data_IF_806544860980
#
_entry.id   IF_806544860980
#
_cell.length_a   1.000
_cell.length_b   1.000
_cell.length_c   1.000
_cell.angle_alpha   90.00
_cell.angle_beta   90.00
_cell.angle_gamma   90.00
#
_symmetry.space_group_name_H-M   'P 1'
#
loop_
_entity.id
_entity.type
_entity.pdbx_description
1 polymer ?
#
# COMPACT_ATOMS: atom_id res chain seq x y z
N UNK A 1 6.65 14.89 3.34
CA UNK A 1 5.67 15.35 3.35
C UNK A 1 5.17 14.00 2.22
N UNK A 2 3.81 13.89 2.25
CA UNK A 2 3.31 12.45 1.03
C UNK A 2 2.46 13.56 -0.08
N UNK A 3 4.21 13.05 -1.50
CA UNK A 3 3.83 13.69 -2.83
C UNK A 3 2.36 13.66 -3.46
N UNK A 4 1.69 14.79 -3.60
CA UNK A 4 0.57 15.20 -4.37
C UNK A 4 -0.07 13.71 -5.12
N UNK A 5 1.36 12.97 -6.00
CA UNK A 5 0.80 12.06 -7.05
C UNK A 5 0.39 10.90 -6.09
N UNK A 6 1.08 10.96 -4.73
CA UNK A 6 0.60 9.34 -4.76
C UNK A 6 -0.80 9.78 -3.80
N UNK A 7 -1.62 10.38 -3.72
CA UNK A 7 -2.42 10.77 -2.82
C UNK A 7 -3.36 10.65 -4.03
N UNK A 8 -3.01 11.02 -5.23
CA UNK A 8 -4.19 11.20 -6.58
C UNK A 8 -4.00 9.41 -6.62
N UNK A 9 -2.75 9.16 -6.69
CA UNK A 9 -2.92 7.56 -7.25
C UNK A 9 -3.50 6.52 -6.27
N UNK A 10 -3.48 6.88 -5.25
CA UNK A 10 -4.62 6.29 -4.12
C UNK A 10 -6.11 6.78 -4.75
N UNK A 11 -6.59 7.92 -4.55
CA UNK A 11 -7.56 8.03 -5.03
C UNK A 11 -8.33 7.96 -6.56
N UNK A 12 -7.66 7.86 -7.46
CA UNK A 12 -7.91 6.91 -8.48
C UNK A 12 -8.10 5.39 -8.46
N UNK A 13 -7.10 4.83 -7.71
CA UNK A 13 -7.35 2.97 -7.44
C UNK A 13 -8.72 2.91 -7.03
N UNK A 14 -8.93 3.76 -5.84
CA UNK A 14 -10.11 3.38 -4.74
C UNK A 14 -11.61 3.68 -6.11
N UNK A 15 -11.40 4.67 -6.88
CA UNK A 15 -12.45 4.99 -8.22
C UNK A 15 -12.48 3.98 -9.23
N UNK A 16 -11.06 3.20 -9.90
CA UNK A 16 -10.97 2.54 -10.60
C UNK A 16 -11.43 1.05 -9.68
N UNK A 17 -11.70 0.77 -8.52
CA UNK A 17 -11.79 -0.32 -8.06
C UNK A 17 -13.40 -0.73 -8.15
N UNK A 18 -14.03 0.81 -7.67
CA UNK A 18 -15.18 0.99 -7.66
C UNK A 18 -15.76 1.08 -8.68
N UNK A 19 -15.17 1.10 -9.98
CA UNK A 19 -15.87 0.83 -11.78
C UNK A 19 -15.72 -0.57 -11.84
N UNK A 20 -15.24 -1.00 -11.37
CA UNK A 20 -14.85 -2.62 -11.60
C UNK A 20 -15.83 -3.31 -10.82
N UNK A 21 -15.85 -3.56 -9.69
CA UNK A 21 -16.58 -4.09 -8.54
C UNK A 21 -16.99 -3.01 -7.74
N UNK A 22 -18.01 -2.58 -8.01
CA UNK A 22 -19.12 -1.40 -6.93
C UNK A 22 -19.56 -2.19 -5.81
N UNK A 23 -19.25 -3.69 -5.49
CA UNK A 23 -19.78 -4.12 -4.25
C UNK A 23 -18.62 -4.51 -3.68
N UNK A 24 -17.62 -4.25 -3.65
CA UNK A 24 -16.37 -3.90 -2.77
C UNK A 24 -16.63 -3.33 -1.74
N UNK A 25 -15.98 -3.76 -0.75
CA UNK A 25 -16.07 -2.96 0.94
C UNK A 25 -15.09 -1.95 0.50
N UNK A 26 -14.74 -1.52 -0.08
CA UNK A 26 -13.77 -0.42 0.20
C UNK A 26 -14.06 1.10 0.38
N UNK A 27 -13.10 2.03 1.35
CA UNK A 27 -14.00 3.51 1.17
C UNK A 27 -14.06 4.14 -0.50
N UNK A 28 -14.76 5.27 -0.28
CA UNK A 28 -15.25 5.85 -1.98
C UNK A 28 -14.50 7.26 -1.60
N UNK A 29 -13.86 7.78 -2.36
CA UNK A 29 -13.59 8.86 -2.37
C UNK A 29 -14.61 10.05 -2.40
N UNK A 30 -14.53 11.24 -1.92
CA UNK A 30 -15.71 12.34 -1.63
C UNK A 30 -15.07 13.31 -2.46
N UNK A 31 -15.51 13.62 -2.89
CA UNK A 31 -15.23 15.28 -3.40
C UNK A 31 -15.58 16.37 -3.02
N UNK A 32 -14.80 17.46 -3.04
CA UNK A 32 -14.84 18.78 -2.57
C UNK A 32 -16.58 19.35 -2.86
N UNK A 33 -17.22 20.53 -2.28
CA UNK A 33 -18.34 20.97 -3.32
C UNK A 33 -17.83 21.69 -4.42
N UNK A 34 -16.57 21.87 -4.76
CA UNK A 34 -16.21 22.43 -6.08
C UNK A 34 -15.72 20.77 -7.27
N UNK A 35 -15.81 19.83 -6.88
CA UNK A 35 -15.83 18.60 -7.13
C UNK A 35 -14.36 17.91 -7.22
N UNK A 36 -13.20 18.66 -6.24
CA UNK A 36 -12.09 18.21 -6.28
C UNK A 36 -11.86 16.57 -5.37
N UNK A 37 -11.67 16.12 -5.69
CA UNK A 37 -10.90 14.26 -5.29
C UNK A 37 -9.81 14.89 -3.52
N UNK A 38 -9.06 16.21 -4.02
CA UNK A 38 -7.96 16.56 -3.22
C UNK A 38 -7.38 17.67 -3.42
N UNK A 39 -7.49 18.81 -2.57
CA UNK A 39 -6.52 20.06 -2.51
C UNK A 39 -5.63 20.48 -1.66
N UNK A 40 -5.39 21.38 -1.64
CA UNK A 40 -4.02 21.95 -0.49
C UNK A 40 -4.89 23.08 0.55
N UNK A 41 -4.32 22.94 1.41
CA UNK A 41 -5.08 23.65 2.72
C UNK A 41 -3.81 24.30 3.29
N UNK A 42 -4.08 25.60 3.56
CA UNK A 42 -2.58 25.83 4.70
C UNK A 42 -3.50 26.07 6.16
N UNK A 43 -2.45 25.38 6.84
CA UNK A 43 -3.30 26.10 8.69
C UNK A 43 -2.10 26.86 9.10
N UNK A 44 -2.65 27.69 9.76
CA UNK A 44 -1.66 28.42 10.76
C UNK A 44 -0.13 28.62 10.64
N UNK A 45 0.19 28.76 9.55
CA UNK A 45 1.63 29.70 9.22
C UNK A 45 2.67 28.08 8.99
N UNK A 46 2.07 27.00 8.88
CA UNK A 46 2.43 25.34 8.44
C UNK A 46 2.71 25.50 6.96
N UNK A 47 3.63 24.59 6.45
CA UNK A 47 3.60 24.48 5.17
C UNK A 47 2.20 23.95 4.64
N UNK A 48 1.70 24.58 3.23
CA UNK A 48 0.40 23.71 2.66
C UNK A 48 0.31 22.07 3.10
N UNK A 49 -1.25 21.86 2.99
CA UNK A 49 -1.25 20.26 3.56
C UNK A 49 -2.06 19.41 2.27
N UNK A 50 -2.17 18.52 1.55
CA UNK A 50 -3.13 17.85 1.16
C UNK A 50 -4.20 17.43 2.08
N UNK A 51 -5.24 17.75 1.52
CA UNK A 51 -6.60 17.41 2.46
C UNK A 51 -7.50 16.50 1.36
N UNK A 52 -7.78 15.39 1.19
CA UNK A 52 -9.03 14.35 0.86
C UNK A 52 -10.05 14.12 1.61
N UNK A 53 -11.39 13.44 1.34
CA UNK A 53 -12.01 12.81 2.45
C UNK A 53 -12.45 11.73 1.51
N UNK A 54 -12.61 10.60 2.05
CA UNK A 54 -13.34 9.05 1.96
C UNK A 54 -14.26 8.62 2.90
N UNK A 55 -14.96 7.71 2.70
CA UNK A 55 -16.03 7.47 3.28
C UNK A 55 -15.78 6.27 4.26
N UNK A 56 -15.93 6.50 5.63
CA UNK A 56 -16.12 5.62 6.55
C UNK A 56 -16.43 3.98 6.28
N UNK A 57 -15.82 3.06 6.55
CA UNK A 57 -16.09 1.49 6.41
C UNK A 57 -16.54 0.75 8.13
N UNK A 58 -17.92 0.66 8.35
CA UNK A 58 -18.33 0.62 9.10
C UNK A 58 -17.31 -0.94 9.21
N UNK A 59 -17.15 -1.26 10.80
CA UNK A 59 -17.17 -2.75 11.16
C UNK A 59 -16.09 -2.76 12.13
N UNK A 60 -15.12 -3.94 12.67
CA UNK A 60 -14.53 -3.91 13.78
C UNK A 60 -13.18 -4.17 12.84
N UNK A 61 -12.23 -3.55 13.65
CA UNK A 61 -10.70 -3.71 12.94
C UNK A 61 -10.11 -5.24 13.21
N UNK A 62 -9.85 -6.12 12.13
CA UNK A 62 -9.40 -7.53 11.74
C UNK A 62 -8.65 -7.89 13.67
N UNK A 63 -7.73 -7.11 13.69
CA UNK A 63 -6.69 -7.28 15.17
C UNK A 63 -7.66 -7.58 16.57
N UNK A 64 -8.99 -7.12 16.31
CA UNK A 64 -9.94 -6.89 17.37
C UNK A 64 -11.10 -8.25 17.40
N UNK A 65 -11.25 -8.77 16.06
CA UNK A 65 -12.10 -9.54 15.73
C UNK A 65 -11.40 -11.03 15.70
N UNK A 66 -12.44 -12.25 16.33
CA UNK A 66 -12.06 -13.45 16.33
C UNK A 66 -11.63 -13.85 15.34
N UNK A 67 -10.27 -15.03 15.35
CA UNK A 67 -9.90 -15.50 14.52
C UNK A 67 -10.70 -16.76 14.04
N UNK A 68 -11.17 -16.89 12.84
CA UNK A 68 -12.10 -18.17 12.90
C UNK A 68 -11.77 -18.46 11.05
N UNK A 69 -11.83 -19.85 10.72
CA UNK A 69 -11.88 -20.10 9.02
C UNK A 69 -12.80 -19.67 8.16
N UNK A 70 -13.95 -19.03 8.70
CA UNK A 70 -14.79 -18.51 8.33
C UNK A 70 -14.16 -17.37 7.79
N UNK A 71 -13.49 -16.07 8.66
CA UNK A 71 -12.81 -14.97 8.70
C UNK A 71 -11.74 -14.60 7.40
N UNK A 72 -10.78 -16.13 7.65
CA UNK A 72 -9.99 -16.51 6.61
C UNK A 72 -10.30 -16.42 5.29
N UNK A 73 -11.37 -17.27 4.78
CA UNK A 73 -11.86 -18.03 3.41
C UNK A 73 -12.40 -16.34 2.92
N UNK A 74 -13.21 -15.69 4.06
CA UNK A 74 -13.68 -14.07 3.61
C UNK A 74 -12.48 -12.74 3.34
N UNK A 75 -11.53 -13.03 3.91
CA UNK A 75 -10.36 -12.22 3.81
C UNK A 75 -10.05 -12.68 2.68
N UNK A 76 -9.52 -14.28 2.10
CA UNK A 76 -9.10 -14.65 0.60
C UNK A 76 -9.88 -13.70 -0.56
N UNK A 77 -11.58 -14.31 -0.12
CA UNK A 77 -12.27 -14.15 -1.06
C UNK A 77 -11.92 -12.55 -1.57
N UNK A 78 -12.22 -11.72 -0.58
CA UNK A 78 -11.78 -10.00 -0.70
C UNK A 78 -10.16 -9.98 -1.21
N UNK A 79 -9.47 -10.34 -0.84
CA UNK A 79 -8.42 -9.73 -1.19
C UNK A 79 -8.03 -10.20 -2.90
N UNK A 80 -8.59 -11.83 -2.98
CA UNK A 80 -8.64 -12.21 -4.68
C UNK A 80 -9.83 -11.07 -5.56
N UNK A 81 -10.47 -10.41 -5.02
CA UNK A 81 -11.85 -8.99 -5.93
C UNK A 81 -10.80 -8.11 -5.72
N UNK A 82 -10.47 -7.81 -4.79
CA UNK A 82 -9.19 -6.76 -4.68
C UNK A 82 -8.56 -6.74 -5.99
N UNK A 83 -7.43 -7.30 -6.12
CA UNK A 83 -6.23 -8.01 -7.07
C UNK A 83 -6.87 -7.60 -8.14
N UNK A 84 -8.09 -8.75 -8.45
CA UNK A 84 -8.84 -8.44 -9.69
C UNK A 84 -9.46 -7.50 -10.25
N UNK A 85 -10.08 -6.46 -9.72
CA UNK A 85 -10.49 -4.88 -9.72
C UNK A 85 -9.27 -4.39 -9.83
N UNK A 86 -8.19 -4.39 -9.34
CA UNK A 86 -6.89 -3.34 -9.68
C UNK A 86 -6.05 -3.78 -11.08
N UNK A 87 -6.99 -5.15 -11.96
CA UNK A 87 -6.18 -5.60 -12.79
C UNK A 87 -6.33 -4.12 -14.04
N UNK A 88 -5.32 -4.10 -14.82
CA UNK A 88 -5.08 -2.78 -15.56
C UNK A 88 -5.20 -1.19 -15.04
N UNK A 89 -5.19 -1.17 -13.68
CA UNK A 89 -5.10 0.15 -13.49
C UNK A 89 -3.00 0.48 -13.71
N UNK A 90 -2.67 1.47 -13.99
CA UNK A 90 -1.67 1.98 -14.44
C UNK A 90 -1.77 3.46 -13.64
N UNK A 91 -0.97 4.18 -13.09
CA UNK A 91 -0.59 5.53 -12.62
C UNK A 91 0.81 6.05 -12.18
N UNK A 92 1.20 6.96 -12.83
CA UNK A 92 2.73 7.39 -12.29
C UNK A 92 3.28 7.61 -11.40
N UNK A 93 2.44 7.39 -10.46
CA UNK A 93 2.75 7.72 -9.11
C UNK A 93 2.86 6.41 -8.28
N UNK A 94 2.54 5.18 -9.03
CA UNK A 94 2.59 3.81 -9.03
C UNK A 94 3.96 3.01 -8.58
N UNK A 95 5.20 3.80 -9.08
CA UNK A 95 5.91 3.19 -9.50
C UNK A 95 7.06 3.69 -8.45
N UNK A 96 6.47 3.99 -6.87
CA UNK A 96 7.36 4.69 -5.50
C UNK A 96 8.23 3.43 -5.37
N UNK A 97 9.34 3.77 -4.35
CA UNK A 97 10.19 2.87 -4.30
C UNK A 97 9.71 2.49 -2.40
N UNK A 98 9.02 1.50 -2.30
CA UNK A 98 8.32 0.73 -1.16
C UNK A 98 9.60 -0.30 -0.50
N UNK A 99 10.16 -0.08 0.70
CA UNK A 99 10.78 -0.29 0.98
C UNK A 99 10.46 -2.02 1.61
N UNK A 100 9.29 -2.31 1.02
CA UNK A 100 8.45 -3.92 1.18
C UNK A 100 8.44 -4.90 0.30
N UNK A 101 9.30 -3.80 -0.95
CA UNK A 101 8.86 -4.59 -1.95
C UNK A 101 9.76 -5.41 -2.39
N UNK A 102 9.93 -6.57 -2.15
CA UNK A 102 11.08 -7.76 -2.27
C UNK A 102 11.88 -8.17 -3.14
N UNK A 103 11.99 -7.35 -4.55
CA UNK A 103 12.09 -7.20 -5.69
C UNK A 103 13.69 -6.21 -5.27
N UNK A 104 13.43 -5.37 -4.07
CA UNK A 104 13.90 -4.58 -3.76
C UNK A 104 15.12 -4.28 -2.42
N UNK A 105 14.94 -6.12 -1.86
CA UNK A 105 15.47 -6.79 -0.72
C UNK A 105 16.78 -6.19 -0.64
N UNK A 106 17.83 -6.35 -1.60
CA UNK A 106 19.18 -5.74 -1.51
C UNK A 106 19.17 -4.87 -0.90
N UNK A 107 18.27 -3.72 -1.20
CA UNK A 107 18.94 -1.91 -0.56
C UNK A 107 17.94 -2.14 0.75
N UNK A 108 17.91 -3.39 1.31
CA UNK A 108 17.69 -2.89 3.07
C UNK A 108 19.28 -3.47 3.83
N UNK A 109 19.85 -3.81 3.18
CA UNK A 109 21.60 -4.08 3.24
C UNK A 109 21.90 -3.61 4.76
N UNK A 110 21.84 -1.92 4.11
CA UNK A 110 22.36 -1.10 4.98
C UNK A 110 21.76 -1.16 6.68
N UNK A 111 20.71 -1.07 6.60
CA UNK A 111 19.28 -1.63 7.90
C UNK A 111 20.04 -2.29 8.89
N UNK A 112 21.11 -3.35 8.56
CA UNK A 112 21.42 -4.87 9.21
C UNK A 112 22.30 -4.08 10.59
N UNK A 113 22.73 -3.28 10.39
CA UNK A 113 23.79 -2.68 11.30
C UNK A 113 23.05 -2.17 12.35
N UNK A 114 21.56 -1.85 12.25
CA UNK A 114 20.58 -1.85 13.71
C UNK A 114 20.40 -2.91 14.29
N UNK A 115 20.47 -4.29 13.74
CA UNK A 115 19.99 -5.20 14.22
C UNK A 115 21.26 -5.82 15.52
N UNK A 116 20.41 -5.44 16.65
CA UNK A 116 21.47 -5.74 17.82
C UNK A 116 22.46 -7.36 18.02
N UNK A 117 20.88 -8.50 18.00
CA UNK A 117 21.78 -9.47 17.79
C UNK A 117 22.20 -10.20 16.64
N UNK A 118 23.82 -10.98 16.98
CA UNK A 118 24.89 -11.05 15.53
C UNK A 118 23.79 -12.22 14.97
N UNK A 119 23.34 -12.96 15.56
CA UNK A 119 22.70 -14.14 14.59
C UNK A 119 21.39 -13.91 14.03
N UNK A 120 20.52 -13.01 14.56
CA UNK A 120 19.37 -12.47 13.60
C UNK A 120 20.21 -12.02 12.42
N UNK A 121 20.95 -11.17 12.83
CA UNK A 121 21.72 -10.28 11.78
C UNK A 121 22.17 -11.33 10.90
N UNK A 122 23.12 -12.05 11.37
CA UNK A 122 23.69 -12.86 10.26
C UNK A 122 23.10 -13.83 9.67
N UNK A 123 21.40 -14.13 10.09
CA UNK A 123 20.15 -14.77 9.12
C UNK A 123 19.62 -13.79 8.41
N UNK A 124 19.65 -12.76 8.39
CA UNK A 124 18.95 -11.67 7.44
C UNK A 124 20.27 -11.76 6.76
N UNK A 125 21.32 -11.22 6.51
CA UNK A 125 22.08 -11.10 5.64
C UNK A 125 22.44 -12.36 4.75
N UNK A 126 22.57 -13.66 5.14
CA UNK A 126 22.14 -14.93 4.34
C UNK A 126 21.04 -14.98 3.00
N UNK A 127 19.91 -14.30 3.87
CA UNK A 127 18.63 -14.00 2.71
C UNK A 127 18.86 -13.02 2.02
N UNK A 128 19.73 -11.91 2.21
CA UNK A 128 20.27 -11.14 1.08
C UNK A 128 20.54 -11.51 0.30
N UNK A 129 21.69 -12.37 0.86
CA UNK A 129 22.71 -12.98 -0.35
C UNK A 129 21.82 -13.96 -1.18
N UNK A 130 21.66 -14.85 -0.81
CA UNK A 130 20.33 -15.57 -1.34
C UNK A 130 19.86 -15.10 -2.52
N UNK A 131 18.77 -13.92 -1.97
CA UNK A 131 18.27 -13.32 -2.96
C UNK A 131 18.68 -12.46 -3.99
N UNK A 132 19.88 -12.10 -3.87
CA UNK A 132 20.78 -11.41 -4.82
C UNK A 132 21.49 -12.30 -5.93
N UNK A 133 21.97 -13.06 -4.91
CA UNK A 133 22.33 -14.40 -6.12
C UNK A 133 21.36 -15.47 -7.01
N UNK A 134 20.20 -15.53 -6.91
CA UNK A 134 19.05 -16.93 -6.95
C UNK A 134 17.92 -15.94 -7.55
N UNK A 135 17.87 -14.61 -6.78
CA UNK A 135 16.06 -13.79 -7.41
C UNK A 135 16.45 -12.87 -8.10
N UNK A 136 17.64 -12.33 -8.03
CA UNK A 136 17.49 -11.01 -8.25
C UNK A 136 17.96 -10.83 -9.68
N UNK A 137 18.64 -12.07 -10.33
CA UNK A 137 18.82 -12.26 -12.18
C UNK A 137 17.78 -12.74 -12.57
N UNK A 138 17.09 -13.15 -12.15
CA UNK A 138 15.24 -13.20 -12.83
C UNK A 138 14.63 -12.48 -13.21
N UNK A 139 14.56 -11.79 -11.94
CA UNK A 139 13.53 -10.98 -11.82
C UNK A 139 13.15 -9.42 -13.13
N UNK A 140 12.35 -9.79 -13.65
CA UNK A 140 12.11 -8.45 -15.05
C UNK A 140 12.26 -7.33 -14.21
N UNK A 141 13.00 -6.63 -14.98
CA UNK A 141 12.74 -4.81 -14.44
C UNK A 141 11.86 -4.26 -14.87
#
# INVERSE_FOLDING_TARGET
AEEAGFTDFQNKALEHILTVDPSLPVPSVRKSVEGEAQFMVGVGGSPPRIVRLVSYLPGQLLSRSPTSAAQDRNLGIFLARLVRALRGFFHPAAGSDLLWDIRKVAKTRPMLAHIADAGHRAMVERVIDAFEEHAAPVIPG
#
